data_IF_233486771960
#
_entry.id   IF_233486771960
#
_cell.length_a   1.000
_cell.length_b   1.000
_cell.length_c   1.000
_cell.angle_alpha   90.00
_cell.angle_beta   90.00
_cell.angle_gamma   90.00
#
_symmetry.space_group_name_H-M   'P 1'
#
loop_
_entity.id
_entity.type
_entity.pdbx_description
1 polymer ?
#
# COMPACT_ATOMS: atom_id res chain seq x y z
N UNK A 1 -33.62 -110.64 -16.78
CA UNK A 1 -32.34 -110.42 -15.42
C UNK A 1 -32.51 -109.00 -14.59
N UNK A 2 -33.63 -109.13 -13.80
CA UNK A 2 -33.60 -107.50 -13.07
C UNK A 2 -32.79 -107.30 -11.88
N UNK A 3 -31.95 -105.87 -11.96
CA UNK A 3 -31.36 -105.53 -10.91
C UNK A 3 -32.29 -104.18 -10.42
N UNK A 4 -32.84 -103.99 -9.31
CA UNK A 4 -32.76 -103.09 -8.21
C UNK A 4 -31.79 -101.83 -8.47
N UNK A 5 -31.79 -100.71 -8.36
CA UNK A 5 -30.73 -99.30 -8.29
C UNK A 5 -29.77 -100.12 -7.19
N UNK A 6 -29.80 -101.01 -6.48
CA UNK A 6 -28.71 -100.97 -5.20
C UNK A 6 -28.25 -102.22 -5.30
N UNK A 7 -28.20 -103.17 -6.83
CA UNK A 7 -27.18 -103.72 -7.13
C UNK A 7 -27.43 -105.75 -6.85
N UNK A 8 -29.26 -105.67 -6.25
CA UNK A 8 -29.14 -106.95 -5.64
C UNK A 8 -29.92 -107.80 -6.72
N UNK A 9 -29.97 -108.80 -7.26
CA UNK A 9 -30.61 -109.76 -7.83
C UNK A 9 -32.41 -109.90 -7.36
N UNK A 10 -33.49 -109.38 -8.04
CA UNK A 10 -34.62 -109.20 -7.71
C UNK A 10 -35.24 -110.77 -8.87
N UNK A 11 -35.47 -111.96 -7.84
CA UNK A 11 -36.33 -112.94 -8.80
C UNK A 11 -37.73 -112.85 -8.52
N UNK A 12 -38.36 -112.41 -9.54
CA UNK A 12 -39.71 -112.94 -9.45
C UNK A 12 -40.26 -113.45 -9.10
N UNK A 13 -41.07 -113.36 -7.46
CA UNK A 13 -42.14 -114.59 -7.15
C UNK A 13 -43.18 -115.07 -7.69
N UNK A 14 -43.34 -115.77 -8.41
CA UNK A 14 -44.25 -116.67 -9.58
C UNK A 14 -45.53 -116.65 -8.32
N UNK A 15 -46.95 -116.31 -8.88
CA UNK A 15 -47.93 -116.54 -7.91
C UNK A 15 -48.60 -118.15 -7.94
N UNK A 16 -48.00 -118.33 -6.44
CA UNK A 16 -48.24 -119.89 -6.03
C UNK A 16 -50.12 -119.90 -5.84
N UNK A 17 -50.80 -120.01 -7.29
CA UNK A 17 -51.84 -119.61 -7.38
C UNK A 17 -52.72 -121.16 -7.08
N UNK A 18 -52.11 -121.81 -6.17
CA UNK A 18 -52.61 -123.02 -6.15
C UNK A 18 -52.57 -123.76 -4.85
N UNK A 19 -53.32 -123.78 -3.62
CA UNK A 19 -52.83 -123.95 -2.25
C UNK A 19 -52.31 -125.66 -2.35
N UNK A 20 -51.41 -126.27 -2.12
CA UNK A 20 -51.08 -127.95 -1.74
C UNK A 20 -52.16 -128.54 -1.40
N UNK A 21 -52.46 -128.96 -2.04
CA UNK A 21 -53.90 -130.30 -1.53
C UNK A 21 -53.06 -130.71 -0.50
N UNK A 22 -54.32 -131.20 0.64
CA UNK A 22 -53.79 -132.04 2.02
C UNK A 22 -53.25 -133.27 1.27
N UNK A 23 -52.69 -134.21 1.90
CA UNK A 23 -52.32 -135.85 0.73
C UNK A 23 -53.16 -136.66 1.55
N UNK A 24 -54.07 -137.57 0.36
CA UNK A 24 -55.00 -137.94 0.61
C UNK A 24 -55.08 -139.20 1.65
N UNK A 25 -53.58 -139.29 1.84
CA UNK A 25 -53.02 -140.92 3.11
C UNK A 25 -53.48 -140.66 4.04
N UNK A 26 -53.33 -138.92 4.33
CA UNK A 26 -53.66 -139.06 5.83
C UNK A 26 -54.82 -138.86 6.45
N UNK A 27 -55.96 -138.36 5.43
CA UNK A 27 -57.49 -138.33 5.58
C UNK A 27 -57.88 -139.63 6.42
N UNK A 28 -57.26 -140.73 5.56
CA UNK A 28 -57.37 -142.13 5.83
C UNK A 28 -56.99 -142.92 7.35
N UNK A 29 -55.67 -142.11 7.98
CA UNK A 29 -55.79 -142.96 9.36
C UNK A 29 -56.36 -142.34 10.48
N UNK A 30 -57.05 -140.88 10.06
CA UNK A 30 -57.39 -139.82 11.56
C UNK A 30 -59.33 -140.37 11.99
N UNK A 31 -59.86 -141.06 10.97
CA UNK A 31 -61.08 -141.63 11.16
C UNK A 31 -61.32 -142.64 11.95
N UNK A 32 -60.47 -143.28 12.80
CA UNK A 32 -60.88 -144.47 13.56
C UNK A 32 -59.86 -144.33 14.72
N UNK A 33 -59.80 -143.21 15.54
CA UNK A 33 -59.42 -143.59 16.79
C UNK A 33 -59.88 -142.02 17.95
N UNK A 34 -61.17 -142.54 18.58
CA UNK A 34 -61.82 -141.83 19.46
C UNK A 34 -61.79 -143.14 20.66
N UNK A 35 -60.67 -142.23 21.59
CA UNK A 35 -61.20 -142.11 23.25
C UNK A 35 -59.60 -141.97 23.71
N UNK A 36 -60.10 -141.11 25.18
CA UNK A 36 -59.58 -140.66 26.37
C UNK A 36 -57.59 -140.43 26.51
N UNK A 37 -57.06 -139.75 27.40
CA UNK A 37 -57.57 -138.78 28.19
C UNK A 37 -56.43 -137.84 28.67
N UNK A 38 -56.94 -137.06 28.89
CA UNK A 38 -56.39 -135.84 30.02
C UNK A 38 -54.86 -136.43 30.53
N UNK A 39 -53.64 -135.76 30.10
CA UNK A 39 -51.99 -135.59 30.42
C UNK A 39 -51.25 -134.27 29.92
N UNK A 40 -52.04 -133.30 29.56
CA UNK A 40 -51.27 -132.47 28.29
C UNK A 40 -51.18 -131.15 28.98
N UNK A 41 -52.10 -130.29 29.96
CA UNK A 41 -52.14 -129.66 30.51
C UNK A 41 -50.95 -128.40 30.88
N UNK A 42 -50.26 -129.01 31.92
CA UNK A 42 -49.74 -128.59 32.96
C UNK A 42 -48.25 -127.83 32.31
N UNK A 43 -47.73 -129.30 31.61
CA UNK A 43 -46.22 -128.91 30.81
C UNK A 43 -46.65 -127.80 29.84
N UNK A 44 -47.90 -127.47 29.00
CA UNK A 44 -48.07 -126.94 28.68
C UNK A 44 -48.32 -125.91 28.83
N UNK A 45 -48.78 -125.04 29.81
CA UNK A 45 -48.62 -124.29 30.66
C UNK A 45 -47.48 -123.40 30.62
N UNK A 46 -46.59 -124.72 31.47
CA UNK A 46 -45.46 -123.94 32.08
C UNK A 46 -44.37 -122.99 30.55
N UNK A 47 -44.44 -123.71 29.47
CA UNK A 47 -43.63 -123.35 28.49
C UNK A 47 -44.41 -122.89 27.63
N UNK A 48 -45.63 -122.73 27.97
CA UNK A 48 -46.25 -121.17 27.25
C UNK A 48 -45.87 -120.17 28.19
N UNK A 49 -45.64 -120.15 29.53
CA UNK A 49 -45.41 -118.70 30.26
C UNK A 49 -43.95 -118.20 30.09
N UNK A 50 -43.05 -119.13 29.30
CA UNK A 50 -41.83 -119.32 29.70
C UNK A 50 -41.32 -118.87 27.81
N UNK A 51 -42.39 -118.80 26.74
CA UNK A 51 -42.37 -118.35 25.42
C UNK A 51 -43.09 -117.21 25.64
N UNK A 52 -43.85 -116.79 26.33
CA UNK A 52 -44.40 -115.44 26.98
C UNK A 52 -43.34 -114.71 27.16
N UNK A 53 -42.47 -114.79 28.21
CA UNK A 53 -41.89 -114.15 28.98
C UNK A 53 -40.49 -113.60 28.05
N UNK A 54 -40.17 -114.89 27.23
CA UNK A 54 -38.82 -114.51 26.34
C UNK A 54 -39.67 -113.73 24.81
N UNK A 55 -40.97 -113.64 24.67
CA UNK A 55 -41.94 -112.32 23.76
C UNK A 55 -41.33 -111.22 24.30
N UNK A 56 -42.03 -111.14 25.76
CA UNK A 56 -42.09 -109.47 26.05
C UNK A 56 -40.45 -109.27 26.18
N UNK A 57 -39.33 -109.72 26.22
CA UNK A 57 -38.35 -109.14 26.33
C UNK A 57 -38.06 -108.87 25.29
N UNK A 58 -38.69 -109.95 24.35
CA UNK A 58 -38.02 -109.45 22.67
C UNK A 58 -38.36 -108.18 21.84
N UNK A 59 -39.95 -108.11 22.66
CA UNK A 59 -40.82 -106.71 22.19
C UNK A 59 -40.00 -105.84 22.91
N UNK A 60 -40.16 -105.29 24.15
CA UNK A 60 -39.37 -104.65 25.04
C UNK A 60 -37.81 -103.88 24.31
N UNK A 61 -37.26 -105.02 24.25
CA UNK A 61 -35.61 -105.18 23.26
C UNK A 61 -36.05 -104.46 21.75
N UNK A 62 -36.93 -104.64 20.86
CA UNK A 62 -37.60 -104.20 19.94
C UNK A 62 -38.01 -103.00 19.78
N UNK A 63 -38.66 -102.30 20.79
CA UNK A 63 -39.01 -100.90 21.53
C UNK A 63 -38.23 -100.24 21.61
N UNK A 64 -37.42 -100.83 22.65
CA UNK A 64 -35.84 -99.80 23.23
C UNK A 64 -35.18 -99.61 21.71
N UNK A 65 -35.20 -100.50 20.44
CA UNK A 65 -34.51 -100.35 18.97
C UNK A 65 -35.21 -98.79 18.49
N UNK A 66 -36.52 -99.59 18.66
CA UNK A 66 -37.40 -98.28 17.29
C UNK A 66 -37.23 -97.10 18.13
N UNK A 67 -37.12 -96.79 19.48
CA UNK A 67 -37.20 -95.62 19.98
C UNK A 67 -35.88 -95.10 19.91
N UNK A 68 -34.77 -95.28 20.22
CA UNK A 68 -33.30 -94.96 19.43
C UNK A 68 -33.21 -95.14 18.36
N UNK A 69 -33.84 -95.50 17.73
CA UNK A 69 -33.96 -95.04 16.19
C UNK A 69 -34.51 -93.63 15.73
N UNK A 70 -36.28 -93.81 16.54
CA UNK A 70 -36.83 -92.65 15.93
C UNK A 70 -35.75 -91.58 16.60
N UNK A 71 -35.89 -91.51 18.07
CA UNK A 71 -35.08 -90.19 18.77
C UNK A 71 -33.71 -89.68 17.48
N UNK A 72 -32.42 -90.60 17.19
CA UNK A 72 -31.66 -90.85 15.99
C UNK A 72 -32.17 -90.07 14.52
N UNK A 73 -33.07 -90.25 14.26
CA UNK A 73 -34.13 -90.17 13.05
C UNK A 73 -34.47 -88.45 13.61
N UNK A 74 -34.90 -88.16 14.87
CA UNK A 74 -35.73 -86.59 15.06
C UNK A 74 -34.11 -85.98 15.55
N UNK A 75 -32.89 -86.29 15.72
CA UNK A 75 -32.23 -85.54 15.79
C UNK A 75 -31.25 -85.27 14.80
N UNK A 76 -31.62 -86.45 14.03
CA UNK A 76 -30.79 -85.88 12.45
C UNK A 76 -31.88 -84.93 11.96
N UNK A 77 -33.26 -84.92 11.54
CA UNK A 77 -34.11 -83.89 11.10
C UNK A 77 -34.18 -83.11 11.47
N UNK A 78 -34.24 -82.51 13.11
CA UNK A 78 -33.53 -81.39 13.84
C UNK A 78 -32.27 -80.69 12.83
N UNK A 79 -30.82 -81.14 13.32
CA UNK A 79 -29.88 -80.98 13.16
C UNK A 79 -30.21 -80.79 11.40
N UNK A 80 -30.77 -80.98 10.99
CA UNK A 80 -30.60 -80.82 9.08
C UNK A 80 -31.57 -79.37 9.41
N UNK A 81 -32.78 -79.41 9.82
CA UNK A 81 -33.68 -78.70 9.87
C UNK A 81 -33.01 -77.02 10.21
N UNK A 82 -31.95 -77.49 11.21
CA UNK A 82 -30.97 -75.98 11.83
C UNK A 82 -30.19 -75.67 10.97
N UNK A 83 -29.11 -76.80 10.12
CA UNK A 83 -28.69 -76.39 8.89
C UNK A 83 -29.11 -75.63 8.19
N UNK A 84 -30.25 -75.95 7.85
CA UNK A 84 -31.53 -75.47 6.73
C UNK A 84 -31.36 -73.82 6.84
N UNK A 85 -32.03 -73.54 8.24
CA UNK A 85 -32.47 -72.47 8.98
C UNK A 85 -31.22 -71.62 8.27
N UNK A 86 -30.07 -71.92 9.28
CA UNK A 86 -28.86 -71.28 9.12
C UNK A 86 -28.35 -71.14 7.82
N UNK A 87 -28.05 -71.94 6.87
CA UNK A 87 -27.79 -71.44 5.54
C UNK A 87 -29.10 -70.52 5.17
N UNK A 88 -30.06 -70.35 5.14
CA UNK A 88 -31.14 -69.62 4.85
C UNK A 88 -30.43 -67.92 5.64
N UNK A 89 -30.55 -67.94 6.65
CA UNK A 89 -30.35 -66.97 7.39
C UNK A 89 -29.02 -65.92 6.72
N UNK A 90 -27.99 -66.84 6.33
CA UNK A 90 -26.86 -66.47 6.42
C UNK A 90 -27.13 -66.00 4.33
N UNK A 91 -27.60 -66.44 3.86
CA UNK A 91 -27.95 -66.25 1.98
C UNK A 91 -29.24 -65.06 2.45
N UNK A 92 -30.04 -64.91 3.24
CA UNK A 92 -30.34 -63.56 3.54
C UNK A 92 -29.98 -62.56 3.99
N UNK A 93 -28.88 -62.36 4.94
CA UNK A 93 -28.05 -61.86 5.39
C UNK A 93 -27.17 -61.51 4.20
N UNK A 94 -26.64 -61.91 3.53
CA UNK A 94 -26.06 -61.44 2.50
C UNK A 94 -26.33 -60.60 1.14
N UNK A 95 -27.87 -61.23 1.22
CA UNK A 95 -28.78 -60.79 -0.09
C UNK A 95 -29.26 -59.37 1.04
N UNK A 96 -29.44 -59.03 1.92
CA UNK A 96 -29.60 -57.34 2.73
C UNK A 96 -28.33 -56.69 2.58
N UNK A 97 -27.09 -57.35 2.98
CA UNK A 97 -25.74 -56.63 2.94
C UNK A 97 -25.49 -56.16 1.65
N UNK A 98 -25.92 -57.25 0.42
CA UNK A 98 -25.62 -56.94 -1.18
C UNK A 98 -26.49 -55.58 -1.47
N UNK A 99 -27.70 -55.27 -0.97
CA UNK A 99 -29.06 -54.52 -1.29
C UNK A 99 -28.38 -53.14 -0.71
N UNK A 100 -27.99 -53.04 0.33
CA UNK A 100 -27.47 -51.90 1.51
C UNK A 100 -25.97 -51.42 0.61
N UNK A 101 -25.14 -51.79 -0.14
CA UNK A 101 -24.10 -51.71 -0.57
C UNK A 101 -24.34 -51.08 -2.44
N UNK A 102 -25.63 -51.49 -2.66
CA UNK A 102 -25.82 -51.05 -4.04
C UNK A 102 -26.83 -49.87 -3.74
N UNK A 103 -27.64 -49.60 -2.66
CA UNK A 103 -28.48 -48.37 -2.70
C UNK A 103 -27.39 -47.43 -1.71
N UNK A 104 -26.40 -47.56 -0.84
CA UNK A 104 -25.31 -46.53 -1.21
C UNK A 104 -24.22 -46.43 -2.15
N UNK A 105 -24.18 -47.04 -2.99
CA UNK A 105 -23.78 -46.47 -4.73
C UNK A 105 -24.33 -45.50 -5.35
N UNK A 106 -25.81 -46.06 -5.44
CA UNK A 106 -26.71 -45.11 -5.84
C UNK A 106 -26.89 -44.22 -5.07
N UNK A 107 -26.82 -43.87 -3.96
CA UNK A 107 -26.60 -42.49 -3.29
C UNK A 107 -25.87 -41.78 -3.45
N UNK A 108 -24.56 -42.35 -3.62
CA UNK A 108 -22.96 -41.66 -3.96
C UNK A 108 -23.52 -40.95 -5.36
N UNK A 109 -23.90 -42.11 -6.17
CA UNK A 109 -23.79 -41.55 -7.88
C UNK A 109 -25.22 -40.40 -7.95
N UNK A 110 -26.67 -40.62 -7.00
CA UNK A 110 -27.21 -39.76 -7.40
C UNK A 110 -26.66 -38.03 -6.74
N UNK A 111 -26.00 -38.10 -5.55
CA UNK A 111 -25.28 -37.10 -5.22
C UNK A 111 -24.13 -36.25 -6.03
N UNK A 112 -23.29 -37.10 -6.77
CA UNK A 112 -22.54 -36.51 -7.40
C UNK A 112 -23.08 -35.79 -9.27
N UNK A 113 -23.91 -36.83 -9.56
CA UNK A 113 -25.36 -36.12 -10.34
C UNK A 113 -25.97 -35.01 -10.28
N UNK A 114 -26.27 -34.91 -9.03
CA UNK A 114 -26.76 -33.59 -8.19
C UNK A 114 -26.01 -32.49 -8.08
N UNK A 115 -24.78 -32.82 -7.67
CA UNK A 115 -23.82 -31.55 -7.86
C UNK A 115 -23.03 -31.03 -9.35
N UNK A 116 -23.02 -32.14 -9.93
CA UNK A 116 -22.70 -31.49 -11.38
C UNK A 116 -23.56 -30.70 -12.52
N UNK A 117 -25.17 -31.00 -11.78
CA UNK A 117 -26.59 -30.35 -12.02
C UNK A 117 -26.07 -29.16 -11.77
N UNK A 118 -26.33 -29.14 -10.38
CA UNK A 118 -26.15 -27.93 -9.58
C UNK A 118 -24.91 -26.67 -10.05
N UNK A 119 -23.87 -27.25 -10.53
CA UNK A 119 -22.35 -26.35 -11.15
C UNK A 119 -22.73 -26.35 -12.27
N UNK A 120 -23.19 -27.17 -13.35
CA UNK A 120 -23.62 -26.55 -14.37
C UNK A 120 -25.10 -25.49 -14.72
N UNK A 121 -25.82 -25.62 -13.18
CA UNK A 121 -26.69 -24.54 -13.79
C UNK A 121 -25.88 -22.88 -12.99
N UNK A 122 -24.94 -23.23 -12.38
CA UNK A 122 -24.25 -22.00 -11.91
C UNK A 122 -23.80 -21.78 -13.01
N UNK A 123 -22.77 -22.34 -13.90
CA UNK A 123 -22.52 -21.96 -14.70
C UNK A 123 -23.25 -21.65 -15.82
N UNK A 124 -24.20 -21.98 -16.11
CA UNK A 124 -25.29 -21.10 -17.11
C UNK A 124 -25.97 -20.13 -16.34
N UNK A 125 -26.29 -19.86 -15.08
CA UNK A 125 -26.39 -18.47 -14.57
C UNK A 125 -25.57 -17.56 -14.88
N UNK A 126 -24.09 -18.06 -14.68
CA UNK A 126 -23.07 -16.88 -14.43
C UNK A 126 -22.89 -16.35 -16.40
N UNK A 127 -23.22 -17.55 -17.34
CA UNK A 127 -23.13 -16.93 -18.56
C UNK A 127 -23.84 -16.09 -18.88
N UNK A 128 -25.07 -16.64 -18.47
CA UNK A 128 -26.44 -15.31 -18.35
C UNK A 128 -26.34 -14.34 -18.12
N UNK A 129 -25.40 -14.04 -16.95
CA UNK A 129 -25.88 -13.01 -16.26
C UNK A 129 -24.37 -11.97 -16.73
N UNK A 130 -22.99 -12.71 -17.47
CA UNK A 130 -22.12 -11.94 -18.17
C UNK A 130 -22.61 -11.81 -19.73
N UNK A 131 -23.51 -12.28 -20.55
CA UNK A 131 -24.35 -12.05 -21.61
C UNK A 131 -25.13 -10.85 -21.51
N UNK A 132 -25.98 -10.65 -20.43
CA UNK A 132 -27.27 -9.65 -20.19
C UNK A 132 -26.64 -8.11 -19.67
N UNK A 133 -25.09 -8.01 -18.80
CA UNK A 133 -24.25 -7.19 -18.24
C UNK A 133 -23.46 -6.80 -19.60
N UNK A 134 -23.15 -7.34 -20.94
CA UNK A 134 -22.12 -7.21 -21.83
C UNK A 134 -23.34 -6.41 -22.60
N UNK A 135 -24.53 -6.97 -22.81
CA UNK A 135 -25.98 -6.66 -23.91
C UNK A 135 -26.52 -5.34 -23.00
N UNK A 136 -26.38 -4.95 -21.76
CA UNK A 136 -26.97 -4.03 -20.82
C UNK A 136 -25.88 -2.66 -21.47
N UNK A 137 -24.51 -3.15 -21.37
CA UNK A 137 -23.28 -1.98 -21.97
C UNK A 137 -23.27 -1.86 -23.14
N UNK A 138 -23.70 -2.38 -23.88
CA UNK A 138 -23.98 -2.31 -25.65
C UNK A 138 -25.45 -1.23 -25.58
N UNK A 139 -26.35 -1.56 -24.80
CA UNK A 139 -27.59 -0.53 -24.80
C UNK A 139 -26.95 1.09 -24.27
N UNK A 140 -26.17 1.14 -23.24
CA UNK A 140 -26.23 2.37 -22.53
C UNK A 140 -25.32 2.92 -23.52
N UNK A 141 -24.28 2.25 -24.49
CA UNK A 141 -23.48 2.77 -25.58
C UNK A 141 -24.08 3.28 -26.39
N UNK A 142 -25.03 2.57 -27.07
CA UNK A 142 -25.85 2.82 -27.87
C UNK A 142 -27.22 4.45 -27.81
N UNK A 143 -27.77 4.18 -26.34
CA UNK A 143 -28.12 5.17 -25.75
C UNK A 143 -27.47 6.46 -25.59
N UNK A 144 -26.24 6.44 -25.10
CA UNK A 144 -25.42 7.54 -25.11
C UNK A 144 -25.40 8.21 -26.50
N UNK A 145 -25.29 7.21 -27.79
CA UNK A 145 -24.58 7.59 -29.09
C UNK A 145 -26.48 7.80 -29.48
N UNK A 146 -27.29 7.50 -29.51
CA UNK A 146 -28.79 7.79 -30.34
C UNK A 146 -28.90 9.79 -29.32
N UNK A 147 -28.61 10.10 -27.83
CA UNK A 147 -28.67 10.88 -27.67
C UNK A 147 -27.65 11.74 -27.88
N UNK A 148 -26.83 11.69 -28.37
CA UNK A 148 -25.82 12.10 -29.64
C UNK A 148 -26.04 12.69 -30.88
N UNK A 149 -26.91 11.65 -31.28
CA UNK A 149 -27.28 11.74 -32.91
C UNK A 149 -28.53 12.24 -32.77
N UNK A 150 -29.67 12.64 -31.27
CA UNK A 150 -30.20 13.32 -31.33
C UNK A 150 -30.41 14.29 -31.15
N UNK A 151 -29.37 15.04 -30.46
CA UNK A 151 -28.88 16.30 -30.27
C UNK A 151 -27.77 16.93 -31.83
N UNK A 152 -27.44 15.95 -32.52
CA UNK A 152 -27.19 16.58 -33.50
C UNK A 152 -28.19 16.86 -34.78
N UNK A 153 -29.45 16.13 -34.73
CA UNK A 153 -30.19 16.37 -35.33
C UNK A 153 -30.91 17.36 -35.25
N UNK A 154 -31.14 18.22 -33.92
CA UNK A 154 -31.34 19.19 -33.79
C UNK A 154 -30.81 20.78 -34.01
N UNK A 155 -29.61 20.28 -34.19
CA UNK A 155 -28.32 21.65 -34.66
C UNK A 155 -28.90 21.98 -35.95
N UNK A 156 -29.13 22.75 -36.28
CA UNK A 156 -29.24 23.39 -37.93
C UNK A 156 -28.15 23.06 -38.65
N UNK A 157 -27.63 22.54 -39.95
CA UNK A 157 -26.39 22.54 -40.38
C UNK A 157 -25.32 22.92 -40.56
N UNK A 158 -25.49 24.64 -40.76
CA UNK A 158 -24.94 25.73 -40.65
C UNK A 158 -24.53 25.74 -39.39
N UNK A 159 -24.83 25.58 -38.13
CA UNK A 159 -23.79 25.17 -36.84
C UNK A 159 -23.35 24.26 -36.28
N UNK A 160 -23.11 23.54 -37.05
CA UNK A 160 -22.41 22.13 -37.05
C UNK A 160 -20.65 22.55 -37.42
N UNK A 161 -20.56 23.44 -38.93
CA UNK A 161 -19.78 23.49 -39.18
C UNK A 161 -18.90 25.36 -38.63
N UNK A 162 -19.39 25.71 -38.07
CA UNK A 162 -19.66 26.97 -36.82
C UNK A 162 -18.33 26.94 -36.62
N UNK A 163 -17.34 27.39 -35.95
CA UNK A 163 -15.75 27.48 -35.02
C UNK A 163 -15.91 27.87 -33.42
N UNK A 164 -17.27 28.19 -33.76
CA UNK A 164 -17.73 29.21 -32.23
C UNK A 164 -19.17 27.94 -31.79
N UNK A 165 -19.36 27.32 -32.32
CA UNK A 165 -20.45 26.51 -31.83
C UNK A 165 -20.06 26.02 -30.23
N UNK A 166 -21.49 25.52 -29.72
CA UNK A 166 -21.02 25.06 -28.40
C UNK A 166 -20.96 23.80 -28.26
N UNK A 167 -21.06 22.96 -29.14
CA UNK A 167 -20.73 21.59 -29.43
C UNK A 167 -19.17 21.57 -29.33
N UNK A 168 -18.40 22.74 -29.97
CA UNK A 168 -16.75 22.82 -30.02
C UNK A 168 -16.27 22.89 -28.51
N UNK A 169 -16.98 23.86 -27.94
CA UNK A 169 -16.89 24.38 -26.21
C UNK A 169 -17.11 23.16 -25.64
N UNK A 170 -17.81 22.20 -25.54
CA UNK A 170 -18.03 20.81 -24.68
C UNK A 170 -17.44 20.56 -24.87
N UNK A 171 -16.87 20.04 -26.04
CA UNK A 171 -15.76 19.05 -26.61
C UNK A 171 -14.31 19.61 -26.39
N UNK A 172 -14.46 20.82 -26.42
CA UNK A 172 -12.64 21.72 -25.84
C UNK A 172 -12.58 21.05 -23.86
N UNK A 173 -14.02 21.85 -23.36
CA UNK A 173 -13.90 21.41 -22.17
C UNK A 173 -13.91 19.34 -21.74
N UNK A 174 -14.38 19.09 -22.59
CA UNK A 174 -14.09 17.39 -22.09
C UNK A 174 -12.36 17.28 -22.60
N UNK A 175 -11.77 17.69 -23.40
CA UNK A 175 -10.54 17.58 -23.64
C UNK A 175 -9.76 18.47 -22.74
N UNK A 176 -9.88 19.54 -22.13
CA UNK A 176 -9.74 19.92 -20.63
C UNK A 176 -9.09 18.75 -19.53
N UNK A 177 -10.29 18.80 -19.30
CA UNK A 177 -10.95 17.52 -18.37
C UNK A 177 -10.23 16.58 -18.28
N UNK A 178 -10.12 15.85 -19.38
CA UNK A 178 -9.07 14.92 -20.05
C UNK A 178 -7.71 15.18 -19.80
N UNK A 179 -7.14 16.44 -19.84
CA UNK A 179 -5.76 17.08 -19.96
C UNK A 179 -5.50 16.97 -18.49
N UNK A 180 -6.25 17.53 -17.86
CA UNK A 180 -5.74 18.00 -16.24
C UNK A 180 -6.02 16.89 -15.67
N UNK A 181 -6.64 15.52 -16.09
CA UNK A 181 -6.65 13.92 -15.18
C UNK A 181 -5.84 13.19 -15.60
N UNK A 182 -5.18 13.21 -17.10
CA UNK A 182 -4.33 12.89 -17.14
C UNK A 182 -2.92 13.57 -16.66
N UNK A 183 -2.61 14.58 -17.00
CA UNK A 183 -1.42 15.39 -16.49
C UNK A 183 -1.21 15.25 -14.82
N UNK A 184 -2.34 15.23 -14.42
CA UNK A 184 -2.28 15.02 -12.17
C UNK A 184 -2.06 13.55 -12.20
N UNK A 185 -2.93 12.59 -13.21
CA UNK A 185 -1.83 11.08 -13.05
C UNK A 185 -0.50 11.38 -13.44
N UNK A 186 -0.28 11.39 -14.37
CA UNK A 186 1.35 11.72 -14.46
C UNK A 186 2.34 12.52 -13.94
N UNK A 187 1.81 13.55 -13.29
CA UNK A 187 2.53 14.31 -12.15
C UNK A 187 2.75 13.49 -10.59
N UNK A 188 1.86 12.77 -10.60
CA UNK A 188 1.61 11.95 -8.98
C UNK A 188 2.35 11.07 -9.23
N UNK A 189 2.26 10.37 -10.54
CA UNK A 189 3.16 9.21 -10.89
C UNK A 189 4.68 8.81 -10.72
N UNK A 190 5.07 10.55 -11.25
CA UNK A 190 6.77 11.18 -10.79
C UNK A 190 6.95 11.61 -9.29
N UNK A 191 6.08 11.95 -8.59
CA UNK A 191 5.95 12.57 -7.68
C UNK A 191 6.43 11.05 -6.71
N UNK A 192 5.56 10.22 -6.30
CA UNK A 192 5.41 9.07 -5.47
C UNK A 192 6.57 8.47 -5.54
N UNK A 193 7.69 8.05 -6.65
CA UNK A 193 8.70 7.01 -5.94
C UNK A 193 10.07 8.40 -5.18
N UNK A 194 9.86 9.72 -5.58
CA UNK A 194 10.83 10.80 -4.95
C UNK A 194 10.47 11.32 -3.71
N UNK A 195 8.64 10.84 -3.56
CA UNK A 195 8.24 10.74 -2.20
C UNK A 195 8.26 9.37 -1.19
N UNK A 196 8.33 8.71 -1.69
CA UNK A 196 8.96 7.10 -0.86
C UNK A 196 10.54 7.51 -0.98
N UNK A 197 11.26 7.87 -1.44
CA UNK A 197 12.55 8.14 -1.32
C UNK A 197 12.97 9.05 -0.36
N UNK A 198 12.16 10.11 -0.03
CA UNK A 198 12.45 11.15 1.23
C UNK A 198 11.54 10.62 2.52
N UNK A 199 10.63 9.81 2.45
CA UNK A 199 9.98 8.90 3.52
C UNK A 199 11.48 8.19 3.96
N UNK A 200 12.00 7.69 3.28
CA UNK A 200 13.36 6.40 3.63
C UNK A 200 13.80 7.36 4.65
N UNK A 201 14.25 9.07 4.70
CA UNK A 201 15.04 9.17 5.67
C UNK A 201 14.43 9.61 7.09
N UNK A 202 13.06 9.57 7.36
CA UNK A 202 12.41 9.58 8.34
C UNK A 202 13.08 11.11 8.73
N UNK A 203 12.98 11.86 7.97
CA UNK A 203 13.15 13.46 8.43
C UNK A 203 11.59 14.22 8.63
N UNK A 204 11.09 14.34 9.86
CA UNK A 204 9.85 15.18 9.88
C UNK A 204 9.89 16.35 10.72
N UNK A 205 9.31 17.04 11.51
CA UNK A 205 9.32 18.07 12.23
C UNK A 205 9.43 17.99 13.24
N UNK A 206 8.48 17.32 13.47
CA UNK A 206 8.33 15.82 14.56
C UNK A 206 9.47 15.46 15.27
N UNK A 207 10.10 14.92 14.28
CA UNK A 207 11.35 13.94 14.33
C UNK A 207 12.65 14.83 14.25
N UNK A 208 13.11 15.95 13.95
CA UNK A 208 13.81 16.95 14.00
C UNK A 208 14.05 17.70 15.39
N UNK A 209 12.64 17.88 15.91
CA UNK A 209 12.56 18.10 17.48
C UNK A 209 13.00 17.59 18.53
N UNK A 210 12.66 15.97 18.41
CA UNK A 210 13.22 14.75 18.88
C UNK A 210 14.52 14.10 18.99
N UNK A 211 15.46 15.00 18.11
CA UNK A 211 16.71 14.39 17.60
C UNK A 211 17.73 14.82 18.75
N UNK A 212 18.67 15.36 18.65
CA UNK A 212 19.72 15.94 19.12
C UNK A 212 20.65 16.99 17.76
N UNK A 213 20.57 18.36 18.28
CA UNK A 213 21.56 19.00 17.31
C UNK A 213 22.18 18.48 16.16
N UNK A 214 23.36 18.14 16.85
CA UNK A 214 24.38 17.15 16.11
C UNK A 214 24.08 16.14 15.61
N UNK A 215 23.14 15.40 15.77
CA UNK A 215 22.49 14.47 14.90
C UNK A 215 21.58 14.48 13.56
N UNK A 216 20.69 16.14 14.19
CA UNK A 216 20.21 16.76 12.88
C UNK A 216 20.74 17.00 11.83
N UNK A 217 22.21 18.04 12.46
CA UNK A 217 23.37 18.76 11.70
C UNK A 217 23.80 17.40 10.29
N UNK A 218 23.75 16.32 11.05
CA UNK A 218 24.30 15.01 10.46
C UNK A 218 23.50 14.42 9.42
N UNK A 219 21.94 14.75 9.90
CA UNK A 219 21.10 14.20 8.34
C UNK A 219 20.74 14.94 7.59
N UNK A 220 20.86 16.12 7.85
CA UNK A 220 20.52 17.99 6.74
C UNK A 220 21.93 17.61 5.68
N UNK A 221 23.48 17.12 5.98
CA UNK A 221 24.43 17.62 5.56
C UNK A 221 24.49 16.26 4.27
N UNK A 222 23.36 14.97 5.14
CA UNK A 222 23.57 13.80 3.43
C UNK A 222 23.01 14.22 2.56
N UNK A 223 24.77 14.26 1.68
CA UNK A 223 24.12 14.45 0.48
C UNK A 223 22.89 13.24 -0.58
N UNK A 224 22.39 12.28 -0.02
CA UNK A 224 20.86 11.51 -0.10
C UNK A 224 20.25 12.52 -0.11
N UNK A 225 20.16 12.90 0.97
CA UNK A 225 18.81 14.22 1.55
C UNK A 225 18.81 14.95 0.57
N UNK A 226 19.62 15.92 0.45
CA UNK A 226 19.88 17.15 -0.07
C UNK A 226 19.32 16.45 -1.74
N UNK A 227 19.59 15.67 -2.45
CA UNK A 227 19.31 15.47 -3.89
C UNK A 227 17.71 14.73 -4.01
N UNK A 228 17.56 13.96 -2.73
CA UNK A 228 16.10 13.66 -3.13
C UNK A 228 14.97 14.90 -2.38
N UNK A 229 15.52 16.48 -1.63
CA UNK A 229 14.66 17.39 -1.52
C UNK A 229 14.68 18.39 -2.56
N UNK A 230 15.89 18.22 -3.06
CA UNK A 230 16.47 19.05 -4.70
C UNK A 230 15.64 18.66 -5.54
N UNK A 231 15.33 17.01 -5.88
CA UNK A 231 14.30 16.47 -6.52
C UNK A 231 12.63 16.83 -6.45
N UNK A 232 12.64 16.60 -5.30
CA UNK A 232 10.78 17.52 -4.81
C UNK A 232 10.76 19.08 -5.13
N UNK A 233 11.47 19.75 -4.70
CA UNK A 233 11.47 21.34 -5.21
C UNK A 233 11.48 21.12 -6.60
N UNK A 234 12.28 20.42 -7.74
CA UNK A 234 12.36 20.86 -8.74
C UNK A 234 11.01 20.25 -9.16
N UNK A 235 10.04 19.18 -8.91
CA UNK A 235 9.00 18.53 -9.23
C UNK A 235 7.33 20.08 -8.90
N UNK A 236 7.86 20.25 -7.03
CA UNK A 236 6.62 21.37 -6.58
C UNK A 236 6.70 22.53 -7.75
N UNK A 237 8.42 23.02 -7.95
CA UNK A 237 8.00 24.08 -8.90
C UNK A 237 7.56 24.33 -10.27
N UNK A 238 7.32 22.57 -11.03
CA UNK A 238 6.26 22.46 -11.94
C UNK A 238 4.69 22.79 -11.52
N UNK A 239 4.32 23.00 -10.76
CA UNK A 239 3.38 23.29 -10.09
C UNK A 239 2.72 25.08 -10.38
N UNK A 240 3.55 25.60 -10.06
CA UNK A 240 3.38 26.84 -10.26
C UNK A 240 3.34 27.85 -11.09
N UNK A 241 4.48 27.09 -12.02
CA UNK A 241 4.89 27.54 -13.80
C UNK A 241 3.45 27.37 -14.81
N UNK A 242 2.66 27.02 -14.56
CA UNK A 242 0.93 26.65 -14.71
C UNK A 242 0.23 27.56 -14.55
N UNK A 243 0.28 28.50 -13.71
CA UNK A 243 -0.93 29.86 -13.30
C UNK A 243 0.07 31.20 -13.85
N UNK A 244 0.10 31.57 -15.31
CA UNK A 244 0.19 32.49 -15.58
C UNK A 244 -1.30 32.60 -15.97
N UNK A 245 -1.91 33.33 -14.73
CA UNK A 245 -3.04 34.27 -14.84
C UNK A 245 -2.29 35.56 -15.68
N UNK A 246 -2.78 36.36 -16.56
CA UNK A 246 -2.05 37.47 -17.42
C UNK A 246 -1.88 38.74 -16.10
N UNK A 247 -2.66 38.82 -14.71
CA UNK A 247 -3.09 39.58 -13.91
C UNK A 247 -1.61 39.55 -12.87
N UNK A 248 -0.93 38.53 -12.49
CA UNK A 248 0.05 38.68 -11.74
C UNK A 248 1.19 38.05 -12.54
N UNK A 249 1.07 38.72 -13.96
CA UNK A 249 2.74 38.97 -14.90
C UNK A 249 3.48 40.44 -14.18
N UNK A 250 2.49 41.33 -14.05
CA UNK A 250 2.75 42.57 -13.37
C UNK A 250 3.88 42.23 -11.85
N UNK A 251 5.21 42.90 -11.81
CA UNK A 251 6.02 43.19 -11.03
C UNK A 251 6.63 42.15 -9.51
N UNK A 252 6.54 40.67 -10.49
CA UNK A 252 7.81 39.89 -9.89
C UNK A 252 8.54 39.00 -10.79
N UNK A 253 10.05 39.45 -10.79
CA UNK A 253 10.57 38.68 -11.70
C UNK A 253 10.99 37.37 -11.32
N UNK A 254 10.94 36.16 -12.04
CA UNK A 254 11.37 35.15 -11.59
C UNK A 254 12.49 34.84 -10.78
N UNK A 255 12.06 34.61 -9.56
CA UNK A 255 12.82 34.41 -8.36
C UNK A 255 13.67 32.74 -8.53
N UNK A 256 15.06 33.42 -8.51
CA UNK A 256 16.17 32.57 -8.79
C UNK A 256 16.81 32.34 -7.67
N UNK A 257 15.95 30.49 -6.96
CA UNK A 257 16.38 30.19 -5.98
C UNK A 257 17.99 29.71 -6.25
N UNK A 258 18.62 30.41 -5.51
CA UNK A 258 19.98 29.68 -5.34
C UNK A 258 20.10 28.54 -4.12
N UNK A 259 20.38 27.24 -4.33
CA UNK A 259 20.32 25.89 -3.44
C UNK A 259 19.74 25.80 -2.56
N UNK A 260 18.09 25.73 -3.27
CA UNK A 260 16.54 25.66 -2.58
C UNK A 260 16.74 24.23 -2.25
N UNK A 261 17.38 23.66 -2.01
CA UNK A 261 17.32 22.26 -1.07
C UNK A 261 18.05 22.52 0.12
N UNK A 262 19.18 23.15 0.22
CA UNK A 262 19.61 23.38 1.50
C UNK A 262 19.21 24.59 2.21
N UNK A 263 18.45 25.65 1.72
CA UNK A 263 17.72 26.15 2.00
C UNK A 263 16.22 26.34 3.10
N UNK A 264 15.91 25.46 2.40
CA UNK A 264 14.49 24.12 3.15
C UNK A 264 15.49 23.27 4.19
N UNK A 265 16.47 23.45 3.84
CA UNK A 265 17.06 22.45 5.42
C UNK A 265 17.70 23.10 6.50
N UNK A 266 17.83 24.36 5.68
CA UNK A 266 18.05 25.09 7.07
C UNK A 266 16.65 25.40 7.62
N UNK A 267 15.83 25.16 7.11
CA UNK A 267 14.50 25.81 8.09
C UNK A 267 14.08 24.99 9.16
N UNK A 268 14.40 23.32 9.23
CA UNK A 268 14.32 22.18 10.11
C UNK A 268 15.49 22.60 10.87
N UNK A 269 16.73 23.44 11.26
CA UNK A 269 17.40 23.42 11.80
C UNK A 269 17.10 24.80 12.83
N UNK A 270 16.32 25.73 11.91
CA UNK A 270 15.90 27.27 12.68
C UNK A 270 14.58 26.66 13.58
N UNK A 271 13.73 26.18 13.20
CA UNK A 271 12.15 25.52 13.66
C UNK A 271 13.18 24.00 15.07
N UNK A 272 13.76 23.37 14.96
CA UNK A 272 14.08 22.76 15.77
C UNK A 272 15.42 23.34 17.03
N UNK A 273 16.15 24.14 16.85
CA UNK A 273 17.27 24.27 17.45
C UNK A 273 17.01 26.28 17.29
N UNK A 274 16.54 26.80 17.85
CA UNK A 274 16.40 28.42 17.25
C UNK A 274 17.55 29.18 18.05
N UNK A 275 17.54 28.72 19.31
CA UNK A 275 19.03 28.93 20.48
C UNK A 275 20.23 28.77 19.77
N UNK A 276 20.45 27.74 18.89
CA UNK A 276 21.66 27.08 18.21
C UNK A 276 21.96 27.97 16.94
N UNK A 277 20.91 28.32 16.19
CA UNK A 277 21.39 28.65 14.64
C UNK A 277 21.00 30.30 15.59
N UNK A 278 20.39 31.23 16.06
CA UNK A 278 19.70 32.49 16.16
C UNK A 278 20.57 32.90 17.11
N UNK A 279 21.35 33.86 17.18
CA UNK A 279 22.30 34.53 18.48
C UNK A 279 21.63 35.51 19.30
N UNK A 280 20.35 35.92 19.01
CA UNK A 280 19.18 36.55 19.74
C UNK A 280 17.49 36.52 19.19
N UNK A 281 16.97 36.18 19.63
CA UNK A 281 15.58 36.40 19.33
C UNK A 281 15.44 37.51 18.84
N UNK A 282 15.44 37.97 18.16
CA UNK A 282 14.90 39.04 17.91
C UNK A 282 13.54 39.12 16.94
N UNK A 283 12.70 40.15 16.50
CA UNK A 283 11.28 40.22 15.90
C UNK A 283 11.72 39.73 14.62
N UNK A 284 12.44 39.77 13.44
CA UNK A 284 12.74 39.58 12.48
C UNK A 284 13.15 37.62 12.69
N UNK A 285 14.04 37.15 13.59
CA UNK A 285 14.25 36.12 13.55
C UNK A 285 13.08 35.11 14.41
N UNK A 286 12.18 35.47 15.41
CA UNK A 286 10.53 34.63 15.27
C UNK A 286 9.65 35.28 13.83
N UNK A 287 10.22 35.93 13.30
CA UNK A 287 9.05 36.05 11.96
C UNK A 287 9.40 35.03 10.75
N UNK A 288 11.45 34.61 10.93
CA UNK A 288 11.66 34.17 10.02
C UNK A 288 11.15 32.75 10.75
N UNK A 289 11.27 32.53 11.94
CA UNK A 289 11.03 30.85 12.67
C UNK A 289 9.37 30.55 11.83
N UNK A 290 8.51 31.37 12.76
CA UNK A 290 7.41 31.44 12.02
C UNK A 290 7.13 31.13 10.75
N UNK A 291 7.17 31.68 9.47
CA UNK A 291 7.33 31.60 7.92
C UNK A 291 8.18 30.05 7.88
N UNK A 292 9.45 29.79 8.26
CA UNK A 292 9.78 28.23 8.30
C UNK A 292 9.18 27.35 9.08
N UNK A 293 8.24 27.53 10.21
CA UNK A 293 6.97 26.55 10.68
C UNK A 293 6.03 26.50 9.85
N UNK A 294 5.55 27.67 9.30
CA UNK A 294 4.01 27.32 8.07
C UNK A 294 4.89 26.56 7.08
N UNK A 295 5.67 26.65 6.52
CA UNK A 295 6.05 26.26 4.94
C UNK A 295 6.59 24.64 5.36
N UNK A 296 6.98 24.33 6.21
CA UNK A 296 7.50 23.00 6.77
C UNK A 296 5.88 22.16 6.93
N UNK A 297 4.97 22.94 7.85
CA UNK A 297 3.86 22.07 8.02
C UNK A 297 3.29 21.94 6.61
N UNK A 298 3.38 23.48 5.67
CA UNK A 298 2.77 22.82 3.99
C UNK A 298 3.13 21.69 3.27
N UNK A 299 5.08 21.39 3.17
CA UNK A 299 5.61 20.50 3.14
C UNK A 299 5.36 19.18 3.42
N UNK A 300 5.07 19.24 4.82
CA UNK A 300 5.22 17.40 5.11
C UNK A 300 3.05 17.26 4.59
N UNK A 301 2.36 18.64 4.86
CA UNK A 301 1.27 18.21 4.28
C UNK A 301 0.92 17.94 2.57
N UNK A 302 2.06 18.64 1.74
CA UNK A 302 2.05 18.44 0.38
C UNK A 302 2.64 17.06 0.50
N UNK A 303 3.58 16.36 1.06
CA UNK A 303 4.24 15.05 1.28
C UNK A 303 3.56 13.81 1.49
N UNK A 304 2.42 14.07 2.61
CA UNK A 304 1.23 13.04 2.58
C UNK A 304 0.34 12.80 1.62
N UNK A 305 0.43 14.32 0.90
CA UNK A 305 -0.25 14.31 -0.12
C UNK A 305 -0.38 13.45 -1.30
N UNK A 306 1.16 13.06 -1.35
CA UNK A 306 1.80 12.83 -2.67
C UNK A 306 0.91 11.59 -3.39
N UNK A 307 0.41 10.96 -3.28
CA UNK A 307 -0.61 10.00 -3.68
C UNK A 307 -2.54 10.39 -3.81
N UNK A 308 -2.78 11.36 -3.01
CA UNK A 308 -4.22 12.10 -3.11
C UNK A 308 -4.64 13.39 -3.84
N UNK A 309 -5.68 13.21 -4.60
CA UNK A 309 -5.96 14.12 -5.26
C UNK A 309 -5.66 15.63 -4.92
N UNK A 310 -5.71 16.00 -4.24
CA UNK A 310 -5.17 17.16 -2.89
C UNK A 310 -3.82 17.36 -3.37
N UNK A 311 -2.88 16.87 -3.97
CA UNK A 311 -1.38 16.85 -4.05
C UNK A 311 -1.59 18.02 -4.96
N UNK A 312 -1.83 18.79 -6.17
CA UNK A 312 -1.68 19.41 -6.81
C UNK A 312 -1.79 20.81 -5.97
N UNK A 313 -3.10 20.79 -5.13
CA UNK A 313 -3.02 22.24 -4.49
C UNK A 313 -2.51 22.50 -3.45
N UNK A 314 -1.91 21.75 -2.64
CA UNK A 314 -0.88 21.53 -1.64
C UNK A 314 -0.01 21.96 -2.05
N UNK A 315 0.92 21.27 -3.22
CA UNK A 315 1.90 21.63 -4.17
C UNK A 315 2.19 23.20 -4.02
N UNK A 316 1.15 23.75 -4.32
CA UNK A 316 1.20 25.34 -4.81
C UNK A 316 1.17 25.97 -3.37
N UNK A 317 0.51 25.71 -2.28
CA UNK A 317 0.41 26.18 -1.13
C UNK A 317 1.90 26.14 -0.54
N UNK A 318 2.17 24.93 -0.22
CA UNK A 318 3.64 25.06 0.20
C UNK A 318 5.04 25.61 -1.13
N UNK A 319 4.70 25.79 -2.39
CA UNK A 319 5.22 27.16 -3.31
C UNK A 319 4.79 28.30 -3.06
N UNK A 320 4.07 28.76 -2.43
CA UNK A 320 4.13 30.45 -1.67
C UNK A 320 4.41 30.42 -0.53
N UNK A 321 4.35 29.59 0.24
CA UNK A 321 5.13 30.00 1.82
C UNK A 321 6.37 29.04 1.67
N UNK A 322 7.01 28.58 0.92
CA UNK A 322 8.58 28.40 0.48
C UNK A 322 8.56 29.65 -0.29
N UNK A 323 8.35 30.29 -1.22
CA UNK A 323 8.64 31.60 -1.76
C UNK A 323 9.24 32.95 -0.63
N UNK A 324 7.80 33.31 0.46
CA UNK A 324 8.14 33.71 1.38
C UNK A 324 9.06 33.51 2.17
N UNK A 325 9.22 32.47 2.69
CA UNK A 325 10.59 32.32 3.56
C UNK A 325 11.44 32.42 3.08
N UNK A 326 11.66 31.59 1.74
CA UNK A 326 13.04 31.70 0.89
C UNK A 326 13.62 33.07 0.93
N UNK A 327 12.71 34.19 0.30
CA UNK A 327 12.66 35.47 0.58
C UNK A 327 13.01 36.33 1.80
N UNK A 328 12.52 35.87 3.06
CA UNK A 328 13.16 36.38 4.33
C UNK A 328 14.62 35.55 5.22
N UNK A 329 14.97 34.76 4.48
CA UNK A 329 15.80 34.21 4.83
C UNK A 329 16.56 34.59 3.80
N UNK A 330 16.78 34.82 2.34
CA UNK A 330 17.64 35.77 1.94
C UNK A 330 18.10 36.88 2.67
N UNK A 331 16.88 37.92 2.74
CA UNK A 331 17.06 39.08 3.57
C UNK A 331 18.02 39.18 5.10
N UNK A 332 17.33 37.82 5.97
CA UNK A 332 18.19 38.06 7.25
C UNK A 332 19.61 37.59 7.09
N UNK A 333 20.15 36.87 5.77
CA UNK A 333 21.03 36.25 5.76
C UNK A 333 22.22 37.77 5.17
N UNK A 334 21.32 38.81 4.35
CA UNK A 334 21.74 39.48 3.53
C UNK A 334 22.25 40.68 4.94
N UNK A 335 21.40 40.69 5.86
CA UNK A 335 21.65 41.93 7.36
C UNK A 335 22.66 41.89 8.07
N UNK A 336 23.42 40.64 8.33
CA UNK A 336 24.99 40.81 8.55
C UNK A 336 25.81 41.10 8.17
N UNK A 337 25.83 40.78 6.40
CA UNK A 337 26.54 41.38 5.42
C UNK A 337 26.88 42.51 5.38
N UNK A 338 25.24 43.10 5.55
CA UNK A 338 25.11 44.77 5.02
C UNK A 338 25.76 45.25 6.08
N UNK A 339 25.51 45.01 7.75
CA UNK A 339 26.14 45.94 8.69
C UNK A 339 27.29 45.65 8.33
N UNK A 340 28.44 44.73 8.18
CA UNK A 340 29.86 44.34 7.86
C UNK A 340 30.44 45.56 7.14
N UNK A 341 29.53 45.18 5.30
CA UNK A 341 30.02 46.23 4.81
C UNK A 341 29.99 48.13 5.58
N UNK A 342 28.79 48.18 6.26
CA UNK A 342 28.65 49.53 6.32
C UNK A 342 29.73 49.95 7.89
N UNK A 343 29.87 49.21 8.70
CA UNK A 343 31.28 49.22 9.92
C UNK A 343 32.13 49.77 8.59
N UNK A 344 32.30 48.75 7.88
CA UNK A 344 33.83 49.02 6.91
C UNK A 344 33.63 50.28 6.32
N UNK A 345 32.83 50.89 5.56
CA UNK A 345 33.02 51.78 4.63
C UNK A 345 32.56 52.90 6.24
N UNK A 346 32.13 53.00 7.13
CA UNK A 346 32.27 54.31 7.87
C UNK A 346 33.58 54.03 9.15
N UNK A 347 34.05 53.01 8.95
CA UNK A 347 35.74 52.89 9.45
C UNK A 347 36.47 53.90 8.39
N UNK A 348 36.38 53.44 7.28
CA UNK A 348 37.11 53.81 5.99
C UNK A 348 37.15 55.13 6.06
N UNK A 349 35.74 56.01 5.86
CA UNK A 349 35.31 57.68 6.07
C UNK A 349 35.79 58.23 6.83
N UNK A 350 35.87 57.03 8.31
CA UNK A 350 36.36 57.95 9.62
C UNK A 350 38.09 58.19 9.33
N UNK A 351 38.34 57.61 8.69
CA UNK A 351 39.63 57.37 8.16
C UNK A 351 40.05 58.83 7.62
N UNK A 352 39.37 58.61 7.07
CA UNK A 352 39.31 60.52 5.93
C UNK A 352 39.75 61.58 6.45
N UNK A 353 38.44 61.07 7.11
CA UNK A 353 38.08 62.66 8.24
C UNK A 353 38.98 62.62 9.29
N UNK A 354 40.08 61.60 9.72
CA UNK A 354 41.03 61.66 10.65
C UNK A 354 42.15 61.96 10.27
N UNK A 355 42.84 61.89 8.79
CA UNK A 355 43.40 62.32 7.71
C UNK A 355 43.35 63.52 8.16
N UNK A 356 41.85 64.08 7.38
CA UNK A 356 41.94 66.08 7.24
C UNK A 356 41.89 66.84 8.52
N UNK A 357 41.93 66.18 9.32
CA UNK A 357 42.15 67.04 10.44
C UNK A 357 43.52 66.92 10.81
N UNK A 358 44.25 65.79 10.87
CA UNK A 358 46.01 65.47 11.30
C UNK A 358 46.79 66.13 10.04
N UNK A 359 46.68 66.42 8.84
CA UNK A 359 47.12 66.58 7.55
C UNK A 359 48.38 68.18 8.00
N UNK A 360 47.60 69.33 8.65
CA UNK A 360 47.76 70.25 8.88
C UNK A 360 48.88 70.59 9.98
N UNK A 361 49.06 69.45 10.92
CA UNK A 361 50.18 69.19 11.90
C UNK A 361 51.60 69.03 11.73
N UNK A 362 52.61 69.48 12.62
CA UNK A 362 53.85 68.87 12.13
C UNK A 362 54.31 67.54 12.07
N UNK A 363 55.08 66.75 11.68
CA UNK A 363 55.55 65.27 11.90
C UNK A 363 54.11 64.42 11.29
N UNK A 364 53.18 65.26 10.44
CA UNK A 364 51.77 64.27 10.38
C UNK A 364 52.16 63.55 9.12
N UNK A 365 52.50 63.98 7.95
CA UNK A 365 52.91 63.38 7.27
C UNK A 365 53.89 62.11 6.97
N UNK A 366 54.86 61.72 8.17
CA UNK A 366 56.00 60.86 8.35
C UNK A 366 55.21 59.61 9.40
N UNK A 367 54.62 60.08 10.87
CA UNK A 367 53.96 59.55 11.02
C UNK A 367 52.54 58.71 11.43
N UNK A 368 51.63 59.75 10.54
CA UNK A 368 50.58 58.98 10.56
C UNK A 368 49.68 58.58 9.25
N UNK A 369 50.04 59.12 8.12
CA UNK A 369 49.93 59.01 6.75
C UNK A 369 50.47 57.50 6.36
N UNK A 370 51.27 56.77 6.53
CA UNK A 370 51.62 55.17 6.41
C UNK A 370 50.67 54.40 7.24
N UNK A 371 50.52 54.87 8.47
CA UNK A 371 49.44 53.72 9.20
C UNK A 371 47.82 54.06 8.99
N UNK A 372 47.46 55.30 8.47
CA UNK A 372 45.85 55.38 7.74
C UNK A 372 46.10 54.64 6.46
N UNK A 373 46.89 54.98 5.58
CA UNK A 373 47.18 53.93 4.51
C UNK A 373 47.29 52.74 4.69
N UNK A 374 48.03 52.21 5.25
CA UNK A 374 47.61 50.48 5.93
C UNK A 374 46.27 50.11 5.65
N UNK A 375 45.53 50.80 6.88
CA UNK A 375 44.41 50.38 7.39
C UNK A 375 43.53 51.20 6.39
N UNK A 376 43.40 52.18 5.35
CA UNK A 376 42.65 52.10 4.54
C UNK A 376 42.72 51.00 3.34
N UNK A 377 43.79 50.48 2.74
CA UNK A 377 44.25 49.00 2.19
C UNK A 377 43.85 47.93 2.61
N UNK A 378 43.70 47.79 4.40
CA UNK A 378 43.16 46.16 4.73
C UNK A 378 41.62 46.70 4.53
N UNK A 379 41.06 47.64 5.06
CA UNK A 379 39.30 47.62 4.93
C UNK A 379 39.42 47.71 3.58
N UNK A 380 39.92 47.95 2.37
CA UNK A 380 39.63 48.00 0.64
C UNK A 380 39.51 46.41 0.40
N UNK A 381 40.76 45.98 0.77
CA UNK A 381 41.05 44.76 0.57
C UNK A 381 39.77 43.69 1.26
N UNK A 382 39.30 43.86 2.41
CA UNK A 382 38.20 43.46 3.04
C UNK A 382 36.57 43.49 2.39
N UNK A 383 36.48 44.79 1.88
CA UNK A 383 35.35 45.60 0.75
C UNK A 383 35.35 44.64 -0.29
N UNK A 384 36.37 44.42 -0.96
CA UNK A 384 36.90 43.48 -2.56
C UNK A 384 36.21 42.28 -2.32
N UNK A 385 35.90 41.52 -1.01
CA UNK A 385 35.69 40.60 -0.60
C UNK A 385 33.82 40.26 -0.94
N UNK A 386 33.34 41.62 -0.56
CA UNK A 386 31.69 41.85 -0.55
C UNK A 386 31.28 41.76 -2.37
N UNK A 387 32.13 42.34 -3.06
CA UNK A 387 32.01 42.72 -4.21
C UNK A 387 31.75 44.39 -4.55
N UNK A 388 31.87 44.66 -6.01
CA UNK A 388 32.16 46.17 -6.55
C UNK A 388 30.95 46.88 -5.83
N UNK A 389 29.32 46.41 -5.49
CA UNK A 389 28.83 47.32 -5.35
C UNK A 389 29.18 47.53 -3.49
N UNK A 390 29.62 47.35 -2.61
CA UNK A 390 30.57 47.59 -1.39
C UNK A 390 31.62 48.70 -1.38
N UNK A 391 32.11 49.08 -2.82
CA UNK A 391 33.07 49.91 -3.15
C UNK A 391 31.97 51.28 -3.76
N UNK A 392 31.50 50.97 -4.61
CA UNK A 392 30.68 51.87 -4.72
C UNK A 392 29.79 52.88 -4.04
N UNK A 393 29.39 52.09 -2.29
CA UNK A 393 28.74 52.38 -1.20
C UNK A 393 29.60 53.28 -0.77
N UNK A 394 30.89 53.22 -0.89
CA UNK A 394 32.37 54.65 -0.13
C UNK A 394 31.78 55.69 -0.82
N UNK A 395 32.34 55.55 -2.22
CA UNK A 395 31.48 56.82 -3.47
C UNK A 395 30.33 57.48 -2.79
N UNK A 396 29.49 56.49 -2.85
CA UNK A 396 27.77 57.02 -2.36
C UNK A 396 28.08 57.81 -1.06
N UNK A 397 28.44 57.23 -0.30
CA UNK A 397 27.94 57.98 1.46
C UNK A 397 29.52 59.11 1.50
N UNK A 398 30.16 59.12 0.09
CA UNK A 398 31.39 60.35 0.54
C UNK A 398 30.00 61.54 0.03
N UNK A 399 29.77 61.45 -1.08
CA UNK A 399 28.64 62.14 -1.97
C UNK A 399 27.48 62.79 -0.66
N UNK A 400 27.17 61.94 -0.30
CA UNK A 400 26.12 61.81 1.22
C UNK A 400 26.63 62.89 2.31
N UNK A 401 27.90 62.73 2.71
CA UNK A 401 28.55 63.30 3.98
C UNK A 401 29.19 64.46 3.20
N UNK A 402 29.38 64.58 2.23
CA UNK A 402 29.76 66.30 1.66
C UNK A 402 28.42 67.08 0.88
N UNK A 403 27.56 67.01 0.48
CA UNK A 403 26.40 67.12 0.37
C UNK A 403 25.35 67.91 2.20
N UNK A 404 25.96 66.56 3.31
CA UNK A 404 25.47 67.17 4.65
C UNK A 404 26.72 68.51 5.05
N UNK A 405 27.49 68.56 4.58
CA UNK A 405 28.33 69.66 5.33
C UNK A 405 27.87 70.78 4.46
N UNK A 406 28.09 70.43 2.89
CA UNK A 406 27.16 72.04 2.41
C UNK A 406 25.93 72.55 3.17
N UNK A 407 24.74 71.55 3.46
CA UNK A 407 23.65 71.49 4.16
C UNK A 407 23.84 72.26 5.37
N UNK A 408 24.69 71.84 6.33
CA UNK A 408 25.13 72.45 7.41
C UNK A 408 25.57 73.96 7.20
N UNK A 409 26.11 74.04 6.74
CA UNK A 409 26.93 75.30 6.27
C UNK A 409 26.54 76.99 5.67
N UNK A 410 25.20 76.45 5.35
CA UNK A 410 23.60 77.27 4.44
C UNK A 410 22.82 77.42 5.99
N UNK A 411 22.67 76.24 7.22
CA UNK A 411 22.27 76.67 8.21
C UNK A 411 22.52 77.31 9.33
N UNK A 412 24.14 77.90 9.09
CA UNK A 412 24.82 78.56 10.28
C UNK A 412 24.82 79.72 9.49
N UNK A 413 23.93 80.55 8.76
CA UNK A 413 24.27 81.40 7.84
C UNK A 413 23.00 82.34 8.11
N UNK A 414 21.70 82.27 8.07
CA UNK A 414 20.62 82.23 8.17
C UNK A 414 19.59 83.11 9.61
N UNK A 415 21.09 83.96 10.68
CA UNK A 415 20.46 84.64 11.86
C UNK A 415 21.28 85.86 11.80
N UNK A 416 20.76 86.88 11.21
CA UNK A 416 20.98 88.40 11.57
C UNK A 416 20.08 89.12 10.21
N UNK A 417 19.11 90.10 11.19
CA UNK A 417 18.11 90.80 10.00
C UNK A 417 16.49 91.15 10.76
N UNK A 418 16.68 91.95 11.76
CA UNK A 418 15.52 93.21 12.10
C UNK A 418 14.00 92.63 12.47
N UNK A 419 14.04 92.70 13.73
CA UNK A 419 13.22 93.65 14.82
C UNK A 419 11.95 93.68 14.69
N UNK A 420 11.48 93.75 16.16
CA UNK A 420 9.94 94.25 16.47
C UNK A 420 8.67 93.46 16.17
N UNK A 421 7.54 93.20 16.88
CA UNK A 421 7.39 93.44 19.07
C UNK A 421 6.53 92.16 18.93
N UNK A 422 6.51 92.36 20.34
CA UNK A 422 6.55 90.84 21.56
C UNK A 422 4.60 91.27 21.75
N UNK A 423 4.23 90.45 22.84
CA UNK A 423 4.36 89.44 23.79
C UNK A 423 3.76 88.12 23.84
N UNK A 424 4.14 87.27 24.27
CA UNK A 424 4.07 86.39 25.84
C UNK A 424 4.01 85.27 26.34
N UNK A 425 4.95 84.54 27.10
CA UNK A 425 4.54 83.51 28.64
C UNK A 425 5.49 82.15 27.29
N UNK A 426 5.94 81.01 28.24
CA UNK A 426 6.58 81.24 29.36
C UNK A 426 6.71 79.71 29.35
N UNK A 427 8.26 79.53 29.93
CA UNK A 427 8.62 78.34 30.50
C UNK A 427 8.29 76.81 29.51
N UNK A 428 9.40 75.88 29.77
CA UNK A 428 10.27 75.11 30.75
C UNK A 428 11.42 74.39 30.23
N UNK A 429 12.61 73.81 30.52
CA UNK A 429 13.43 73.05 30.33
C UNK A 429 13.27 72.22 31.66
N UNK A 430 14.88 71.47 31.95
CA UNK A 430 15.55 70.68 31.00
C UNK A 430 15.35 69.39 31.25
N UNK A 431 15.96 67.93 31.56
CA UNK A 431 17.64 67.44 31.08
C UNK A 431 17.19 66.90 30.00
N UNK A 432 19.12 66.41 30.34
CA UNK A 432 19.74 65.26 29.96
C UNK A 432 19.71 63.73 30.45
N UNK A 433 20.18 62.83 30.06
CA UNK A 433 21.21 61.77 30.58
C UNK A 433 21.87 61.29 29.84
N UNK A 434 22.94 60.06 30.45
CA UNK A 434 24.29 60.32 29.61
C UNK A 434 24.59 58.92 29.01
N UNK A 435 25.55 58.86 28.21
CA UNK A 435 26.05 57.74 27.23
C UNK A 435 26.80 56.95 27.73
N UNK A 436 26.85 55.80 28.49
CA UNK A 436 27.85 54.91 29.33
C UNK A 436 28.57 54.09 28.61
N UNK A 437 29.85 53.92 27.97
CA UNK A 437 30.32 53.11 27.11
C UNK A 437 30.69 51.96 27.67
N UNK A 438 30.33 50.83 27.25
CA UNK A 438 30.36 49.24 27.63
C UNK A 438 31.19 48.92 26.60
N UNK A 439 32.44 48.47 25.98
CA UNK A 439 32.60 47.95 25.32
C UNK A 439 33.31 46.48 25.31
N UNK A 440 32.49 45.26 24.95
CA UNK A 440 32.88 44.14 25.31
C UNK A 440 32.05 42.98 23.96
N UNK A 441 32.14 42.77 22.90
CA UNK A 441 32.20 41.61 22.03
C UNK A 441 32.86 41.32 21.07
N UNK A 442 34.20 40.39 21.15
CA UNK A 442 34.62 39.57 20.03
C UNK A 442 33.97 38.74 19.56
N UNK A 443 32.90 38.96 18.70
CA UNK A 443 32.33 37.66 17.54
C UNK A 443 32.78 37.33 16.99
N UNK A 444 33.09 35.89 17.42
CA UNK A 444 33.76 34.96 16.13
C UNK A 444 32.13 33.78 15.61
N UNK A 445 31.76 34.03 14.92
CA UNK A 445 30.68 33.67 14.39
C UNK A 445 31.24 32.50 13.65
N UNK A 446 31.12 30.92 13.27
CA UNK A 446 31.66 29.80 13.15
C UNK A 446 31.19 29.84 11.51
N UNK A 447 32.50 29.17 11.11
CA UNK A 447 32.68 29.26 9.55
C UNK A 447 31.05 28.04 9.32
N UNK A 448 30.16 27.79 9.16
CA UNK A 448 29.26 27.13 8.96
C UNK A 448 28.87 27.34 7.63
N UNK A 449 28.77 28.16 6.69
CA UNK A 449 28.16 27.63 5.26
C UNK A 449 28.69 28.63 4.00
N UNK A 450 30.18 28.67 4.14
CA UNK A 450 31.64 29.38 3.79
C UNK A 450 32.54 28.65 2.55
N UNK A 451 32.16 27.40 1.47
CA UNK A 451 32.34 26.52 1.38
C UNK A 451 32.41 27.01 -0.53
N UNK A 452 33.20 26.92 -1.20
CA UNK A 452 33.23 27.24 -2.68
C UNK A 452 32.60 27.33 -3.81
N UNK A 453 31.93 28.12 -4.33
CA UNK A 453 31.80 27.97 -5.89
C UNK A 453 33.00 27.83 -6.56
N UNK A 454 33.07 26.58 -7.56
CA UNK A 454 33.87 26.65 -8.93
C UNK A 454 33.62 27.31 -9.58
N UNK A 455 34.92 28.42 -9.99
CA UNK A 455 34.16 28.92 -11.32
C UNK A 455 34.36 28.40 -12.89
N UNK A 456 33.52 28.97 -13.21
CA UNK A 456 33.06 28.64 -14.77
C UNK A 456 34.11 28.74 -15.32
N UNK A 457 35.36 28.15 -16.20
CA UNK A 457 35.95 27.78 -17.31
C UNK A 457 34.53 27.71 -18.82
N UNK A 458 34.86 28.68 -19.54
CA UNK A 458 34.53 28.29 -20.81
C UNK A 458 35.18 27.76 -21.64
N UNK A 459 34.32 27.42 -22.66
CA UNK A 459 35.77 26.98 -24.46
C UNK A 459 35.45 25.61 -24.48
N UNK A 460 35.49 24.37 -25.27
CA UNK A 460 35.36 24.99 -26.73
C UNK A 460 34.30 24.61 -27.27
N UNK A 461 33.74 24.76 -28.48
CA UNK A 461 33.75 24.80 -29.65
C UNK A 461 33.92 23.06 -30.58
N UNK A 462 32.81 22.02 -31.13
CA UNK A 462 33.22 21.48 -32.06
C UNK A 462 32.01 20.74 -32.48
N UNK A 463 31.71 21.05 -33.65
CA UNK A 463 30.76 20.10 -35.06
C UNK A 463 29.61 18.92 -34.19
N UNK A 464 28.59 19.11 -34.71
CA UNK A 464 27.40 18.73 -34.94
C UNK A 464 27.53 17.70 -36.00
N UNK A 465 27.43 16.07 -35.75
CA UNK A 465 27.09 15.27 -36.81
C UNK A 465 25.95 14.76 -36.90
N UNK A 466 24.96 14.55 -37.79
CA UNK A 466 23.86 13.58 -38.16
C UNK A 466 24.54 12.87 -38.63
N UNK A 467 23.78 11.33 -38.50
CA UNK A 467 23.44 10.41 -39.66
C UNK A 467 22.12 10.59 -40.33
N UNK A 468 22.35 10.63 -41.33
CA UNK A 468 21.52 10.54 -42.54
C UNK A 468 21.24 9.17 -42.57
N UNK A 469 20.22 7.77 -42.26
CA UNK A 469 20.38 6.74 -43.08
C UNK A 469 18.95 6.26 -43.84
N UNK A 470 18.71 6.76 -44.74
CA UNK A 470 17.85 6.05 -45.83
C UNK A 470 17.64 4.73 -46.03
N UNK A 471 17.13 3.57 -45.61
CA UNK A 471 17.22 2.31 -46.67
C UNK A 471 15.89 1.58 -46.59
N UNK A 472 15.48 1.39 -47.77
CA UNK A 472 14.44 0.83 -48.30
C UNK A 472 14.46 -0.81 -48.78
N UNK A 473 14.00 -1.72 -48.41
CA UNK A 473 13.33 -2.76 -48.83
C UNK A 473 12.42 -3.83 -48.26
N UNK A 474 11.39 -4.44 -48.56
CA UNK A 474 10.89 -4.95 -49.81
C UNK A 474 11.02 -6.55 -49.58
N UNK A 475 10.17 -7.37 -50.08
CA UNK A 475 9.49 -8.44 -49.38
C UNK A 475 9.54 -9.24 -47.69
N UNK A 476 9.07 -9.71 -47.31
CA UNK A 476 8.03 -10.83 -47.75
C UNK A 476 7.05 -10.93 -46.92
#
# INVERSE_FOLDING_TARGET
MEFDRCGFLVIPVMDLTQPAGKPRHLEARFRKLSYHNKCTHAAASATFTFIEARRSKLAHRRDSICRRQAAHQSRASIAQSQRRSQMEQTLEQAARKRQLLLQEKVQLSAETVAHAKAVARSHSEQTAKATAALSAAIEERLKVSAMRRARLQTIPRSRLLDPNSWAIKETADVRNDAAITLQGWWRRRQLVPIANAYAKTNLSLASAKGMSFQKLMQVVQSDRLIKTVARLLLRAKKFGSGISTAEAATTTAPVKWKNPARVLLSAFMIVAYPSETLQSLGSQEEHLKQLAETMLCDFEGWHAAAKSDTMLALGRTFLQSYSAYYAAFDAWKFRDTVKIVDDLVSHFLDLEELWLSVKDQEDAQEQWAPRIDAQQKQIMDRLLQYGQNALDKIQSQRTLRLAAKTTSNVNLNETDGNSNDGPTSMSTSPPRQDQHLEHHYRSTSPKLFQAASPRRVRDSVLHRRTPSSSSGRSAS
#
